data_IF_971760306466
#
_entry.id   IF_971760306466
#
_cell.length_a   1.000
_cell.length_b   1.000
_cell.length_c   1.000
_cell.angle_alpha   90.00
_cell.angle_beta   90.00
_cell.angle_gamma   90.00
#
_symmetry.space_group_name_H-M   'P 1'
#
loop_
_entity.id
_entity.type
_entity.pdbx_description
1 polymer ?
#
# COMPACT_ATOMS: atom_id res chain seq x y z
N UNK A 1 -9.79 -20.79 -9.37
CA UNK A 1 -9.86 -19.51 -9.99
C UNK A 1 -9.12 -18.85 -10.01
N UNK A 2 -8.39 -18.20 -10.69
CA UNK A 2 -7.86 -17.00 -10.73
C UNK A 2 -8.31 -16.05 -10.39
N UNK A 3 -8.23 -14.98 -9.40
CA UNK A 3 -9.19 -14.23 -8.96
C UNK A 3 -8.90 -12.82 -9.83
N UNK A 4 -7.94 -12.54 -10.85
CA UNK A 4 -8.34 -11.66 -12.05
C UNK A 4 -9.26 -11.75 -12.91
N UNK A 5 -9.48 -12.91 -13.48
CA UNK A 5 -10.87 -13.50 -14.29
C UNK A 5 -12.07 -12.68 -13.47
N UNK A 6 -12.52 -12.78 -12.13
CA UNK A 6 -13.81 -11.73 -11.44
C UNK A 6 -13.50 -10.20 -11.45
N UNK A 7 -12.24 -9.70 -12.02
CA UNK A 7 -12.04 -7.99 -11.61
C UNK A 7 -12.48 -7.40 -13.23
N UNK A 8 -13.39 -6.46 -13.17
CA UNK A 8 -13.34 -5.61 -14.53
C UNK A 8 -12.12 -4.90 -14.72
N UNK A 9 -11.95 -4.39 -16.02
CA UNK A 9 -10.99 -4.53 -17.12
C UNK A 9 -10.33 -3.17 -16.22
N UNK A 10 -11.28 -1.59 -15.59
CA UNK A 10 -11.39 -0.75 -14.90
C UNK A 10 -10.64 -1.20 -14.01
N UNK A 11 -10.73 -2.33 -12.89
CA UNK A 11 -10.15 -2.11 -12.11
C UNK A 11 -8.86 -3.33 -11.94
N UNK A 12 -8.70 -3.82 -13.27
CA UNK A 12 -7.16 -3.86 -13.54
C UNK A 12 -6.17 -2.76 -13.86
N UNK A 13 -6.72 -1.87 -14.78
CA UNK A 13 -5.83 -0.68 -15.55
C UNK A 13 -5.83 0.02 -14.35
N UNK A 14 -6.51 0.09 -13.44
CA UNK A 14 -6.42 0.99 -11.78
C UNK A 14 -4.96 0.55 -11.31
N UNK A 15 -4.84 -1.07 -11.11
CA UNK A 15 -4.12 -1.75 -10.45
C UNK A 15 -2.80 -1.38 -10.84
N UNK A 16 -2.75 -1.87 -11.91
CA UNK A 16 -1.66 -1.94 -12.80
C UNK A 16 -0.88 -0.75 -13.05
N UNK A 17 -1.63 0.69 -13.22
CA UNK A 17 -1.17 1.96 -13.23
C UNK A 17 -0.81 2.18 -11.51
N UNK A 18 -1.76 2.04 -11.13
CA UNK A 18 -0.66 2.25 -9.65
C UNK A 18 0.29 1.57 -9.66
N UNK A 19 0.68 0.22 -9.76
CA UNK A 19 2.00 -0.52 -9.36
C UNK A 19 2.81 -0.27 -10.83
N UNK A 20 2.66 0.70 -11.55
CA UNK A 20 4.03 1.36 -12.22
C UNK A 20 4.23 2.50 -12.04
N UNK A 21 2.97 3.52 -11.84
CA UNK A 21 3.19 4.74 -11.57
C UNK A 21 4.02 5.25 -10.52
N UNK A 22 2.93 4.50 -9.16
CA UNK A 22 3.52 4.98 -8.05
C UNK A 22 4.19 4.04 -7.23
N UNK A 23 4.30 2.47 -7.29
CA UNK A 23 5.08 1.43 -6.39
C UNK A 23 6.29 1.37 -7.68
N UNK A 24 6.53 1.90 -8.58
CA UNK A 24 7.66 1.46 -9.41
C UNK A 24 7.83 0.02 -9.80
N UNK A 25 6.65 -0.56 -10.11
CA UNK A 25 7.40 -2.28 -10.64
C UNK A 25 6.97 -2.09 -12.18
N UNK A 26 8.26 -2.97 -12.44
CA UNK A 26 8.48 -3.26 -13.59
C UNK A 26 7.32 -3.94 -14.18
N UNK A 27 6.68 -3.93 -15.81
CA UNK A 27 5.47 -4.85 -15.78
C UNK A 27 6.09 -5.96 -16.26
N UNK A 28 7.24 -6.40 -16.96
CA UNK A 28 7.98 -7.51 -16.68
C UNK A 28 8.04 -8.41 -15.24
N UNK A 29 7.99 -7.65 -14.43
CA UNK A 29 7.58 -8.51 -12.76
C UNK A 29 5.92 -8.55 -12.56
N UNK A 30 5.27 -7.75 -13.16
CA UNK A 30 4.20 -7.67 -13.04
C UNK A 30 3.40 -9.39 -13.59
N UNK A 31 3.93 -9.61 -14.79
CA UNK A 31 3.36 -10.84 -15.70
C UNK A 31 3.66 -11.75 -15.07
N UNK A 32 5.14 -12.16 -14.71
CA UNK A 32 5.82 -13.38 -13.40
C UNK A 32 4.47 -13.16 -12.38
N UNK A 33 4.03 -12.12 -11.39
CA UNK A 33 3.35 -12.17 -10.22
C UNK A 33 1.76 -12.01 -10.45
N UNK A 34 1.24 -12.49 -11.53
CA UNK A 34 -0.80 -12.32 -11.52
C UNK A 34 -1.33 -12.36 -10.41
N UNK A 35 -0.68 -13.21 -9.27
CA UNK A 35 -1.32 -12.88 -8.10
C UNK A 35 -1.85 -11.52 -7.02
N UNK A 36 -0.67 -10.78 -7.45
CA UNK A 36 -0.43 -9.74 -6.86
C UNK A 36 -2.11 -8.61 -7.27
N UNK A 37 -2.36 -9.07 -8.48
CA UNK A 37 -3.62 -8.19 -8.62
C UNK A 37 -4.70 -8.70 -8.14
N UNK A 38 -4.31 -9.91 -7.62
CA UNK A 38 -5.65 -10.76 -6.81
C UNK A 38 -5.77 -10.41 -5.52
N UNK A 39 -4.68 -9.79 -4.88
CA UNK A 39 -5.10 -8.50 -3.68
C UNK A 39 -5.70 -7.42 -3.70
N UNK A 40 -6.75 -6.87 -3.20
CA UNK A 40 -7.44 -5.42 -3.04
C UNK A 40 -6.33 -4.31 -2.38
N UNK A 41 -6.86 -3.02 -3.62
CA UNK A 41 -6.16 -2.23 -4.24
C UNK A 41 -5.41 -1.39 -2.94
N UNK A 42 -7.11 -0.79 -2.39
CA UNK A 42 -7.01 0.12 -1.45
C UNK A 42 -6.72 -0.35 0.13
N UNK A 43 -7.22 -1.50 -0.07
CA UNK A 43 -7.19 -2.16 1.83
C UNK A 43 -6.06 -2.88 1.82
N UNK A 44 -5.02 -3.16 0.89
CA UNK A 44 -4.14 -3.79 0.91
C UNK A 44 -2.94 -3.28 0.41
N UNK A 45 -2.78 -3.15 -0.69
CA UNK A 45 -1.51 -2.59 -1.71
C UNK A 45 -1.50 -1.62 -1.21
N UNK A 46 -1.93 -0.37 -1.07
CA UNK A 46 -1.55 1.29 -0.88
C UNK A 46 -1.50 1.93 0.66
N UNK A 47 -1.77 0.47 1.34
CA UNK A 47 -1.20 0.88 2.68
C UNK A 47 -0.10 0.18 3.04
N UNK A 48 0.40 -0.90 2.58
CA UNK A 48 1.41 -1.29 2.54
C UNK A 48 2.44 -0.53 1.72
N UNK A 49 2.25 -0.10 1.21
CA UNK A 49 3.15 0.60 0.14
C UNK A 49 3.53 2.23 0.38
N UNK A 50 2.41 2.39 1.27
CA UNK A 50 3.10 3.75 1.76
C UNK A 50 3.96 3.67 2.85
N UNK A 51 3.86 2.77 3.94
CA UNK A 51 4.40 2.54 4.99
C UNK A 51 5.72 2.21 4.49
N UNK A 52 5.90 1.10 3.52
CA UNK A 52 7.65 0.75 2.88
C UNK A 52 8.20 2.69 2.10
N UNK A 53 7.15 2.93 1.81
CA UNK A 53 7.96 4.36 1.05
C UNK A 53 8.41 5.34 2.54
N UNK A 54 7.88 5.53 3.34
CA UNK A 54 8.48 6.28 4.48
C UNK A 54 9.45 5.37 5.00
N UNK A 55 9.53 4.35 5.40
CA UNK A 55 10.67 3.13 5.58
C UNK A 55 11.95 3.60 5.02
N UNK A 56 11.36 3.56 3.79
CA UNK A 56 12.70 3.87 2.78
C UNK A 56 13.19 5.02 2.86
N UNK A 57 12.28 6.12 3.07
CA UNK A 57 12.68 7.48 2.99
C UNK A 57 13.66 7.65 4.26
N UNK A 58 13.53 6.69 5.48
CA UNK A 58 14.31 6.85 6.69
C UNK A 58 15.25 5.75 6.62
N UNK A 59 15.77 5.54 5.58
CA UNK A 59 17.02 4.09 5.35
C UNK A 59 16.51 3.01 6.49
N UNK A 60 14.93 2.73 6.49
CA UNK A 60 15.16 1.50 7.98
C UNK A 60 14.75 0.97 6.78
N UNK A 61 14.82 0.32 5.36
CA UNK A 61 13.99 -0.56 4.95
C UNK A 61 15.61 -1.09 4.18
N UNK A 62 15.14 -2.86 4.63
CA UNK A 62 16.28 -3.77 3.77
C UNK A 62 15.90 -3.81 2.48
N UNK A 63 16.66 -3.81 1.25
CA UNK A 63 16.80 -2.94 -0.08
C UNK A 63 16.39 -4.29 -0.46
N UNK A 64 16.12 -4.96 0.18
CA UNK A 64 15.35 -6.48 -0.72
C UNK A 64 13.87 -6.79 -0.77
N UNK A 65 13.36 -5.64 0.34
CA UNK A 65 11.60 -5.64 0.30
C UNK A 65 11.45 -5.32 -1.05
N UNK A 66 10.20 -6.38 -1.60
CA UNK A 66 9.44 -6.15 -2.85
C UNK A 66 8.68 -6.34 -2.47
N UNK A 67 7.64 -5.33 -3.04
CA UNK A 67 5.89 -5.07 -3.02
C UNK A 67 5.18 -6.29 -3.16
N UNK A 68 6.40 -7.01 -4.30
CA UNK A 68 5.26 -8.54 -4.13
C UNK A 68 5.72 -9.47 -2.64
N UNK A 69 6.89 -9.58 -1.83
CA UNK A 69 6.88 -10.13 -0.92
C UNK A 69 6.31 -9.59 0.53
N UNK A 70 5.89 -8.60 0.21
CA UNK A 70 5.06 -7.61 1.31
C UNK A 70 3.67 -8.01 1.08
N UNK A 71 3.51 -8.14 -0.01
CA UNK A 71 2.03 -8.34 -0.10
C UNK A 71 1.34 -9.83 0.32
N UNK A 72 2.06 -10.88 -0.02
CA UNK A 72 2.17 -12.39 0.79
C UNK A 72 2.03 -12.49 2.41
N UNK A 73 2.94 -11.09 3.05
CA UNK A 73 2.36 -11.44 4.54
C UNK A 73 0.84 -10.74 4.70
N UNK A 74 0.55 -11.71 5.98
CA UNK A 74 -0.07 -11.79 6.80
C UNK A 74 -0.49 -10.21 7.67
N UNK A 75 -1.09 -9.54 7.78
CA UNK A 75 -1.45 -8.20 8.37
C UNK A 75 -0.39 -8.18 9.74
N UNK A 76 -0.26 -9.36 10.65
CA UNK A 76 0.16 -9.27 11.83
C UNK A 76 1.50 -8.83 11.49
N UNK A 77 2.55 -10.11 10.72
CA UNK A 77 3.57 -10.21 10.62
C UNK A 77 4.12 -8.59 10.05
N UNK A 78 3.05 -8.23 9.14
CA UNK A 78 3.41 -6.85 8.51
C UNK A 78 3.69 -6.24 9.86
N UNK A 79 2.85 -5.91 10.61
CA UNK A 79 2.55 -4.79 11.23
C UNK A 79 3.63 -5.10 12.10
N UNK A 80 4.17 -6.47 12.89
CA UNK A 80 5.17 -6.12 13.59
C UNK A 80 6.50 -6.47 13.08
N UNK A 81 6.89 -6.46 11.41
CA UNK A 81 8.01 -6.04 10.83
C UNK A 81 8.46 -5.08 10.64
N UNK A 82 7.48 -4.12 10.27
CA UNK A 82 7.44 -2.80 9.89
C UNK A 82 6.91 -1.36 10.19
N UNK A 83 5.96 -1.71 11.44
CA UNK A 83 5.19 -0.89 12.32
C UNK A 83 5.91 -0.88 13.31
N UNK A 84 6.19 -2.25 14.24
CA UNK A 84 5.81 -2.66 15.71
C UNK A 84 7.61 -2.39 15.59
N UNK A 85 8.66 -2.99 14.49
CA UNK A 85 9.77 -3.09 15.18
C UNK A 85 10.57 -1.13 14.63
N UNK A 86 9.57 -0.35 14.30
CA UNK A 86 10.14 1.28 13.65
C UNK A 86 9.11 2.27 15.12
N UNK A 87 8.13 1.46 16.17
CA UNK A 87 7.52 2.73 16.44
C UNK A 87 8.35 3.55 17.19
N UNK A 88 9.21 3.10 17.80
CA UNK A 88 10.34 4.17 18.35
C UNK A 88 11.52 4.67 17.82
N UNK A 89 11.54 3.82 16.49
CA UNK A 89 12.91 4.99 15.80
C UNK A 89 12.13 5.68 15.20
N UNK A 90 10.64 5.91 14.36
CA UNK A 90 9.90 6.43 13.93
C UNK A 90 8.46 7.17 14.35
N UNK A 91 8.48 7.89 15.30
CA UNK A 91 7.38 8.88 15.80
C UNK A 91 6.17 8.75 14.43
N UNK A 92 5.58 8.67 15.13
CA UNK A 92 3.99 8.77 14.20
C UNK A 92 4.20 7.75 13.22
N UNK A 93 5.23 6.46 12.96
CA UNK A 93 4.81 5.64 11.98
C UNK A 93 3.69 4.57 11.91
N UNK A 94 2.85 4.76 13.35
CA UNK A 94 1.43 3.84 13.58
C UNK A 94 0.48 5.17 13.08
N UNK A 95 0.82 6.12 13.74
CA UNK A 95 -0.39 7.04 13.06
C UNK A 95 -0.69 7.33 10.94
N UNK A 96 0.60 7.29 10.79
CA UNK A 96 0.61 7.16 9.30
C UNK A 96 0.19 5.81 8.80
N UNK A 97 0.84 4.87 9.40
CA UNK A 97 -0.17 3.70 8.85
C UNK A 97 -1.64 3.11 9.21
N UNK A 98 -1.92 3.90 10.31
CA UNK A 98 -3.17 4.03 10.65
C UNK A 98 -4.15 4.92 9.87
N UNK A 99 -3.89 6.08 9.44
CA UNK A 99 -4.15 6.84 8.18
C UNK A 99 -4.53 6.21 6.78
N UNK A 100 -3.22 5.44 6.20
CA UNK A 100 -2.89 4.98 5.65
C UNK A 100 -4.27 3.71 5.44
N UNK A 101 -4.92 2.60 6.27
CA UNK A 101 -5.14 1.92 6.80
C UNK A 101 -6.85 2.01 6.75
N UNK A 102 -6.83 3.26 7.10
CA UNK A 102 -8.91 4.47 6.82
C UNK A 102 -8.67 4.47 5.65
N UNK A 103 -10.10 3.93 5.47
CA UNK A 103 -10.64 4.70 4.18
C UNK A 103 -10.96 6.62 4.33
N UNK A 104 -10.48 6.65 2.90
CA UNK A 104 -10.41 8.52 2.73
C UNK A 104 -11.76 9.03 3.18
N UNK A 105 -11.67 9.61 4.74
CA UNK A 105 -12.52 10.61 4.94
C UNK A 105 -13.14 11.31 3.75
N UNK A 106 -14.26 11.59 3.22
CA UNK A 106 -14.81 12.87 2.67
C UNK A 106 -15.29 13.96 3.26
N UNK A 107 -14.26 14.49 3.16
CA UNK A 107 -13.80 15.56 3.61
C UNK A 107 -14.55 16.78 3.27
N UNK A 108 -16.02 16.60 4.24
CA UNK A 108 -16.74 17.99 4.00
C UNK A 108 -16.57 19.39 4.11
N UNK A 109 -16.55 20.20 3.29
CA UNK A 109 -15.80 21.67 2.98
C UNK A 109 -16.27 21.98 4.85
N UNK A 110 -15.76 22.86 5.02
CA UNK A 110 -15.97 24.05 6.19
C UNK A 110 -16.22 25.07 5.47
N UNK A 111 -17.28 25.48 5.30
CA UNK A 111 -18.29 26.79 5.06
C UNK A 111 -17.62 27.27 5.89
N UNK A 112 -16.50 28.39 5.99
CA UNK A 112 -16.80 29.66 6.55
C UNK A 112 -17.45 30.50 6.66
N UNK A 113 -18.76 30.82 7.18
CA UNK A 113 -19.81 31.65 7.08
C UNK A 113 -19.32 32.79 7.49
N UNK A 114 -18.85 34.29 7.02
CA UNK A 114 -18.69 35.31 7.24
C UNK A 114 -20.31 35.90 7.71
N UNK A 115 -20.43 36.51 8.66
CA UNK A 115 -20.83 37.68 8.69
C UNK A 115 -20.20 38.27 10.06
#
# INVERSE_FOLDING_TARGET
MPSILGLSEEHIRRKVQFLISEAGLEPKCMVKSPSLLGYSLEKRLVPRYRVMKILQAKGLLNGNVTLYSQSGMNDETFKLKFVDCHKDSVIGIVDAYAAACAPPKSSTVTSRGTI
#
